data_IF_351235637692
#
_entry.id   IF_351235637692
#
_cell.length_a   1.000
_cell.length_b   1.000
_cell.length_c   1.000
_cell.angle_alpha   90.00
_cell.angle_beta   90.00
_cell.angle_gamma   90.00
#
_symmetry.space_group_name_H-M   'P 1'
#
loop_
_entity.id
_entity.type
_entity.pdbx_description
1 polymer ?
#
# COMPACT_ATOMS: atom_id res chain seq x y z
N UNK A 1 12.97 -18.01 8.79
CA UNK A 1 12.32 -18.97 8.12
C UNK A 1 10.83 -18.65 7.56
N UNK A 2 9.82 -18.26 8.60
CA UNK A 2 8.64 -17.94 8.18
C UNK A 2 8.67 -16.59 6.97
N UNK A 3 9.62 -15.72 7.33
CA UNK A 3 9.59 -14.36 6.30
C UNK A 3 9.93 -15.28 5.02
N UNK A 4 10.35 -16.02 4.79
CA UNK A 4 10.98 -16.61 3.34
C UNK A 4 9.51 -17.53 2.30
N UNK A 5 9.18 -17.88 3.41
CA UNK A 5 7.58 -18.67 3.52
C UNK A 5 6.88 -17.68 2.33
N UNK A 6 6.81 -16.64 3.83
CA UNK A 6 5.65 -15.74 3.27
C UNK A 6 5.58 -15.00 2.04
N UNK A 7 7.32 -14.66 1.95
CA UNK A 7 7.16 -14.23 0.24
C UNK A 7 6.90 -14.82 -0.46
N UNK A 8 7.60 -16.52 -0.87
CA UNK A 8 7.15 -16.98 -1.62
C UNK A 8 5.83 -17.71 -2.11
N UNK A 9 5.41 -17.69 -0.83
CA UNK A 9 3.97 -17.91 -0.96
C UNK A 9 2.79 -16.82 -1.35
N UNK A 10 3.06 -15.32 -1.06
CA UNK A 10 2.68 -14.11 -1.70
C UNK A 10 3.13 -14.06 -3.20
N UNK A 11 4.41 -14.43 -3.54
CA UNK A 11 4.25 -14.27 -5.03
C UNK A 11 3.75 -15.07 -5.57
N UNK A 12 3.48 -16.63 -5.44
CA UNK A 12 2.60 -17.32 -5.97
C UNK A 12 1.34 -17.41 -5.69
N UNK A 13 0.43 -16.54 -5.07
CA UNK A 13 -0.40 -16.13 -5.34
C UNK A 13 -1.02 -15.06 -6.12
N UNK A 14 0.40 -14.09 -6.47
CA UNK A 14 0.38 -12.98 -7.32
C UNK A 14 0.40 -13.69 -8.76
N UNK A 15 0.93 -14.73 -8.79
CA UNK A 15 1.37 -15.79 -10.05
C UNK A 15 0.00 -15.83 -11.01
N UNK A 16 0.04 -15.82 -12.62
CA UNK A 16 -0.67 -15.80 -13.37
C UNK A 16 -1.66 -17.52 -13.09
N UNK A 17 -0.28 -18.55 -13.35
CA UNK A 17 -0.68 -19.67 -12.68
C UNK A 17 -1.51 -20.34 -11.69
N UNK A 18 -1.53 -19.37 -10.20
CA UNK A 18 -2.55 -19.38 -9.26
C UNK A 18 -3.76 -18.72 -9.65
N UNK A 19 -3.98 -18.15 -10.68
CA UNK A 19 -5.12 -17.67 -11.00
C UNK A 19 -5.60 -19.09 -11.79
N UNK A 20 -5.23 -19.20 -13.02
CA UNK A 20 -5.51 -20.67 -14.03
C UNK A 20 -5.79 -22.01 -13.04
N UNK A 21 -5.31 -21.81 -11.78
CA UNK A 21 -5.47 -23.23 -11.18
C UNK A 21 -6.93 -22.82 -9.91
N UNK A 22 -7.06 -21.32 -9.75
CA UNK A 22 -8.26 -21.39 -9.60
C UNK A 22 -9.74 -21.12 -10.45
N UNK A 23 -9.63 -20.65 -11.41
CA UNK A 23 -10.73 -20.92 -12.07
C UNK A 23 -10.80 -22.55 -12.63
N UNK A 24 -9.62 -23.56 -12.39
CA UNK A 24 -9.69 -24.90 -12.83
C UNK A 24 -10.94 -25.15 -11.58
N UNK A 25 -10.24 -24.91 -10.17
CA UNK A 25 -10.77 -25.20 -9.33
C UNK A 25 -12.71 -24.84 -9.04
N UNK A 26 -12.74 -23.75 -9.47
CA UNK A 26 -13.68 -23.51 -9.80
C UNK A 26 -14.87 -23.75 -10.53
N UNK A 27 -14.46 -24.34 -11.64
CA UNK A 27 -15.05 -25.68 -12.55
C UNK A 27 -15.31 -27.21 -12.36
N UNK A 28 -14.15 -27.65 -11.56
CA UNK A 28 -14.45 -28.66 -10.57
C UNK A 28 -15.39 -28.65 -9.70
N UNK A 29 -15.47 -27.38 -8.85
CA UNK A 29 -16.38 -27.00 -7.91
C UNK A 29 -17.93 -27.36 -8.94
N UNK A 30 -18.07 -26.76 -9.83
CA UNK A 30 -19.27 -26.66 -10.44
C UNK A 30 -19.74 -27.74 -10.62
N UNK A 31 -18.94 -28.67 -11.66
CA UNK A 31 -19.34 -29.93 -12.11
C UNK A 31 -19.30 -30.98 -11.06
N UNK A 32 -18.75 -30.72 -10.05
CA UNK A 32 -19.26 -31.57 -8.87
C UNK A 32 -20.18 -31.67 -7.95
N UNK A 33 -21.15 -30.29 -8.05
CA UNK A 33 -22.18 -30.09 -7.61
C UNK A 33 -23.61 -30.36 -7.70
N UNK A 34 -23.91 -31.15 -8.89
CA UNK A 34 -24.83 -31.99 -9.32
C UNK A 34 -24.66 -33.57 -8.26
N UNK A 35 -23.59 -33.73 -8.36
CA UNK A 35 -23.34 -34.70 -7.27
C UNK A 35 -23.49 -34.82 -6.24
N UNK A 36 -23.50 -34.09 -5.74
CA UNK A 36 -23.92 -33.83 -4.28
C UNK A 36 -25.43 -32.68 -3.84
N UNK A 37 -26.01 -32.75 -5.13
CA UNK A 37 -27.15 -31.83 -5.12
C UNK A 37 -27.35 -30.81 -4.67
N UNK A 38 -26.04 -29.73 -4.48
CA UNK A 38 -25.70 -28.85 -4.29
C UNK A 38 -26.02 -28.34 -2.90
N UNK A 39 -26.01 -29.40 -1.75
CA UNK A 39 -26.30 -29.67 -0.45
C UNK A 39 -25.42 -28.43 0.18
N UNK A 40 -26.33 -28.12 1.27
CA UNK A 40 -25.86 -27.25 2.74
C UNK A 40 -24.25 -27.54 2.96
N UNK A 41 -24.47 -28.84 3.41
CA UNK A 41 -22.95 -28.93 3.97
C UNK A 41 -21.88 -28.99 2.68
N UNK A 42 -22.37 -29.35 1.38
CA UNK A 42 -21.28 -29.48 0.51
C UNK A 42 -21.12 -27.86 0.23
N UNK A 43 -21.55 -26.82 0.21
CA UNK A 43 -21.69 -25.47 0.00
C UNK A 43 -20.74 -24.90 1.62
N UNK A 44 -21.06 -25.35 2.39
CA UNK A 44 -20.53 -24.60 3.57
C UNK A 44 -19.06 -25.14 3.40
N UNK A 45 -18.55 -26.52 3.25
CA UNK A 45 -17.51 -26.97 3.23
C UNK A 45 -16.77 -25.97 2.58
N UNK A 46 -17.04 -25.80 1.18
CA UNK A 46 -16.44 -24.68 0.23
C UNK A 46 -15.75 -23.39 0.41
N UNK A 47 -17.46 -23.09 0.64
CA UNK A 47 -17.62 -21.32 1.76
C UNK A 47 -16.37 -21.34 2.78
N UNK A 48 -16.48 -22.21 3.92
CA UNK A 48 -15.56 -22.10 4.28
C UNK A 48 -14.41 -22.52 4.48
N UNK A 49 -13.61 -23.36 3.42
CA UNK A 49 -12.55 -23.50 2.69
C UNK A 49 -11.96 -22.11 2.21
N UNK A 50 -12.36 -21.59 1.19
CA UNK A 50 -12.28 -20.57 0.12
C UNK A 50 -11.88 -19.40 1.52
N UNK A 51 -13.00 -19.35 2.49
CA UNK A 51 -12.72 -18.08 3.53
C UNK A 51 -11.66 -18.09 3.74
N UNK A 52 -11.25 -19.55 4.82
CA UNK A 52 -9.97 -19.31 5.93
C UNK A 52 -8.52 -19.35 4.51
N UNK A 53 -8.83 -19.44 3.47
CA UNK A 53 -7.61 -19.86 2.39
C UNK A 53 -7.55 -17.96 1.93
N UNK A 54 -8.32 -17.35 1.65
CA UNK A 54 -9.06 -16.37 1.41
C UNK A 54 -7.68 -15.53 2.65
N UNK A 55 -8.51 -15.88 3.88
CA UNK A 55 -7.85 -14.56 4.87
C UNK A 55 -6.21 -15.10 5.05
N UNK A 56 -5.79 -16.12 4.73
CA UNK A 56 -4.31 -16.37 4.87
C UNK A 56 -3.93 -15.84 3.50
N UNK A 57 -4.25 -15.91 2.38
CA UNK A 57 -3.74 -14.81 1.43
C UNK A 57 -3.91 -13.54 1.50
N UNK A 58 -4.60 -12.90 1.91
CA UNK A 58 -4.50 -11.45 2.15
C UNK A 58 -3.46 -11.13 3.37
N UNK A 59 -3.23 -12.02 4.53
CA UNK A 59 -2.45 -11.48 5.82
C UNK A 59 -1.04 -11.81 4.79
N UNK A 60 -0.59 -12.73 4.18
CA UNK A 60 0.72 -12.91 3.49
C UNK A 60 1.02 -11.88 2.91
N UNK A 61 -0.25 -11.50 1.87
CA UNK A 61 0.04 -10.30 0.80
C UNK A 61 0.28 -9.33 1.69
N UNK A 62 -0.41 -8.91 2.77
CA UNK A 62 -0.40 -8.01 3.68
C UNK A 62 0.87 -7.70 4.17
N UNK A 63 1.24 -8.75 4.64
CA UNK A 63 2.85 -8.61 5.69
C UNK A 63 3.73 -9.00 4.39
N UNK A 64 3.77 -9.28 2.93
CA UNK A 64 4.52 -8.21 1.91
C UNK A 64 4.99 -7.07 1.44
N UNK A 65 3.26 -6.51 1.65
CA UNK A 65 2.91 -5.30 0.51
C UNK A 65 3.79 -4.41 2.05
N UNK A 66 3.25 -4.55 3.67
CA UNK A 66 3.95 -3.39 4.77
C UNK A 66 4.96 -3.32 4.56
N UNK A 67 5.83 -4.48 4.23
CA UNK A 67 7.25 -4.28 3.99
C UNK A 67 8.21 -3.45 2.95
N UNK A 68 7.34 -3.66 2.13
CA UNK A 68 7.65 -2.87 0.67
C UNK A 68 7.70 -1.45 0.75
N UNK A 69 6.20 -1.42 1.78
CA UNK A 69 6.22 0.18 2.18
C UNK A 69 6.74 0.86 3.17
N UNK A 70 7.41 0.05 3.97
CA UNK A 70 8.88 0.71 4.54
C UNK A 70 10.02 0.69 3.59
N UNK A 71 10.19 -0.16 2.93
CA UNK A 71 11.46 0.16 1.86
C UNK A 71 11.55 1.04 1.28
N UNK A 72 10.11 2.00 0.87
CA UNK A 72 9.42 2.87 0.27
C UNK A 72 10.20 4.23 1.05
N UNK A 73 9.62 4.06 2.13
CA UNK A 73 9.97 5.41 3.18
C UNK A 73 11.07 5.25 3.07
N UNK A 74 12.22 4.29 3.31
CA UNK A 74 13.80 4.35 3.41
C UNK A 74 14.23 5.52 2.04
N UNK A 75 13.98 4.55 1.28
CA UNK A 75 14.50 4.93 -0.46
C UNK A 75 14.26 6.78 -0.13
N UNK A 76 13.06 6.79 -0.42
CA UNK A 76 12.64 8.59 -0.21
C UNK A 76 13.52 9.44 0.89
N UNK A 77 13.40 8.80 1.88
CA UNK A 77 14.07 9.54 3.12
C UNK A 77 15.87 9.72 2.38
N UNK A 78 16.27 8.73 1.86
CA UNK A 78 17.64 8.65 1.03
C UNK A 78 18.03 9.97 0.08
N UNK A 79 16.82 9.49 -1.21
CA UNK A 79 17.11 10.14 -1.55
C UNK A 79 16.53 11.79 -1.18
N UNK A 80 15.59 12.36 -0.59
CA UNK A 80 15.52 13.71 0.07
C UNK A 80 16.88 14.05 0.57
N UNK A 81 17.76 12.96 1.24
CA UNK A 81 18.61 13.63 1.99
C UNK A 81 20.29 14.15 0.83
N UNK A 82 20.22 12.89 -0.16
CA UNK A 82 20.85 13.37 -1.19
C UNK A 82 20.84 14.27 -2.03
N UNK A 83 19.05 14.92 -2.30
CA UNK A 83 19.02 16.44 -2.54
C UNK A 83 19.29 17.53 -1.84
N UNK A 84 20.45 18.03 -1.94
CA UNK A 84 20.94 18.96 -1.06
C UNK A 84 20.11 20.01 -1.36
N UNK A 85 19.02 20.33 -0.88
CA UNK A 85 18.03 21.62 -1.16
C UNK A 85 16.54 21.31 -0.58
N UNK A 86 16.53 20.11 -0.52
CA UNK A 86 14.78 19.83 0.09
C UNK A 86 14.78 20.22 1.57
N UNK A 87 13.91 21.26 1.99
CA UNK A 87 14.09 21.31 3.47
C UNK A 87 13.96 20.20 4.12
N UNK A 88 14.97 19.50 5.11
CA UNK A 88 15.48 18.83 5.69
C UNK A 88 13.90 18.46 6.74
N UNK A 89 13.08 19.43 7.29
CA UNK A 89 12.07 19.41 8.08
C UNK A 89 10.91 18.82 7.32
N UNK A 90 11.08 18.37 6.17
CA UNK A 90 9.36 17.27 5.16
C UNK A 90 9.87 15.81 5.66
N UNK A 91 11.40 15.57 5.43
CA UNK A 91 11.45 14.03 5.86
C UNK A 91 10.89 13.18 6.59
N UNK A 92 9.83 13.96 7.54
CA UNK A 92 9.79 13.12 8.82
C UNK A 92 7.69 14.03 9.23
N UNK A 93 6.98 14.37 8.12
CA UNK A 93 6.19 14.82 7.91
C UNK A 93 5.14 13.50 9.05
N UNK A 94 5.34 12.53 8.52
CA UNK A 94 4.32 11.09 9.40
C UNK A 94 4.97 11.16 10.41
N UNK A 95 5.85 11.57 10.95
CA UNK A 95 6.01 11.42 12.53
C UNK A 95 5.45 13.31 13.48
N UNK A 96 5.29 13.75 12.93
CA UNK A 96 4.94 15.17 13.47
C UNK A 96 3.38 14.83 13.69
N UNK A 97 3.55 15.82 15.21
CA UNK A 97 2.55 15.98 15.80
C UNK A 97 0.88 16.66 15.01
N UNK A 98 -0.01 16.66 15.09
CA UNK A 98 -1.14 17.62 14.48
C UNK A 98 -0.91 19.45 14.69
N UNK A 99 -0.62 19.58 15.98
CA UNK A 99 0.38 20.85 16.30
C UNK A 99 1.36 21.42 15.42
N UNK A 100 2.77 20.57 15.27
CA UNK A 100 3.68 20.51 14.25
C UNK A 100 3.24 20.50 12.94
N UNK A 101 1.89 19.82 12.14
CA UNK A 101 1.58 20.25 10.92
C UNK A 101 1.33 21.08 10.64
N UNK A 102 0.16 21.93 11.51
CA UNK A 102 -0.67 22.96 11.21
C UNK A 102 0.19 24.22 11.66
N UNK A 103 1.40 24.15 12.18
CA UNK A 103 2.52 25.20 12.07
C UNK A 103 3.17 25.26 10.87
N UNK A 104 3.68 23.99 10.68
CA UNK A 104 3.82 23.69 9.06
C UNK A 104 3.26 24.58 7.93
N UNK A 105 1.78 24.06 7.93
CA UNK A 105 0.71 24.49 6.91
C UNK A 105 0.64 25.99 6.85
N UNK A 106 0.56 26.38 8.28
CA UNK A 106 0.33 28.44 8.39
C UNK A 106 2.14 28.73 7.50
N UNK A 107 3.38 28.54 7.83
CA UNK A 107 4.08 28.39 7.40
C UNK A 107 4.24 29.08 5.61
N UNK A 108 4.08 27.61 4.85
CA UNK A 108 3.35 27.22 3.84
C UNK A 108 2.56 28.32 3.29
N UNK A 109 1.50 28.27 3.59
CA UNK A 109 0.48 29.34 3.69
C UNK A 109 0.42 30.91 3.32
N UNK A 110 1.66 31.55 4.33
CA UNK A 110 2.47 32.52 4.22
C UNK A 110 3.77 32.63 2.93
N UNK A 111 4.30 32.02 2.77
CA UNK A 111 5.34 31.82 1.55
C UNK A 111 4.09 31.98 0.58
N UNK A 112 3.62 31.56 0.33
CA UNK A 112 2.68 31.33 -1.08
C UNK A 112 1.98 32.57 -1.27
N UNK A 113 1.25 33.47 0.26
CA UNK A 113 0.89 34.94 0.11
C UNK A 113 1.98 36.05 -0.39
N UNK A 114 2.75 35.69 0.38
CA UNK A 114 4.55 36.64 -0.16
C UNK A 114 4.57 36.65 -1.73
N UNK A 115 4.47 35.31 -1.85
CA UNK A 115 4.82 34.97 -3.37
C UNK A 115 3.79 35.80 -4.64
N UNK A 116 2.60 35.46 -4.27
CA UNK A 116 1.25 36.03 -5.36
C UNK A 116 1.44 37.38 -4.64
N UNK A 117 1.59 37.86 -3.58
CA UNK A 117 1.71 39.73 -3.26
C UNK A 117 2.95 40.34 -4.23
N UNK A 118 4.02 39.66 -4.42
CA UNK A 118 5.71 39.84 -5.07
C UNK A 118 4.90 39.91 -6.58
N UNK A 119 4.42 38.97 -7.19
CA UNK A 119 4.07 38.61 -8.28
C UNK A 119 2.91 39.89 -8.80
N UNK A 120 2.13 40.38 -7.83
CA UNK A 120 1.41 41.47 -8.23
C UNK A 120 1.94 42.68 -8.00
N UNK A 121 2.73 43.17 -7.53
CA UNK A 121 3.51 44.21 -7.06
C UNK A 121 4.40 44.18 -8.25
N UNK A 122 4.56 43.34 -9.30
CA UNK A 122 6.13 43.27 -9.97
C UNK A 122 7.27 43.08 -9.46
N UNK A 123 7.12 43.03 -7.94
CA UNK A 123 9.01 43.10 -7.60
C UNK A 123 9.42 41.91 -7.68
N UNK A 124 10.70 41.89 -8.04
CA UNK A 124 11.55 40.35 -8.37
C UNK A 124 11.78 39.55 -6.66
N UNK A 125 11.63 38.36 -7.20
CA UNK A 125 11.13 37.59 -5.92
C UNK A 125 13.12 37.41 -5.88
N UNK A 126 13.34 37.77 -4.09
CA UNK A 126 14.33 37.83 -3.44
C UNK A 126 15.33 36.30 -3.96
N UNK A 127 16.39 36.09 -4.56
CA UNK A 127 17.18 34.69 -4.58
C UNK A 127 17.61 34.18 -3.12
N UNK A 128 16.88 33.45 -2.19
CA UNK A 128 17.22 32.82 -1.03
C UNK A 128 18.19 31.16 -1.53
#
# INVERSE_FOLDING_TARGET
MFRKFAVAAANALGSSWMFVTNVILILIWLVLGPFFHYSDTWQLFVNTATTIFTYLAVFLIQNTQNRDAQAIHLKLDELIRGVSGARTHLVNLENLTDEELAGLQEEFSRLQKKHVKANEEGNPIPAD
#
